data_IF_798485792112
#
_entry.id   IF_798485792112
#
_cell.length_a   1.000
_cell.length_b   1.000
_cell.length_c   1.000
_cell.angle_alpha   90.00
_cell.angle_beta   90.00
_cell.angle_gamma   90.00
#
_symmetry.space_group_name_H-M   'P 1'
#
loop_
_entity.id
_entity.type
_entity.pdbx_description
1 polymer ?
#
# COMPACT_ATOMS: atom_id res chain seq x y z
N UNK A 1 24.71 17.84 5.59
CA UNK A 1 24.40 17.09 6.60
C UNK A 1 22.71 16.82 6.31
N UNK A 2 22.65 15.30 6.20
CA UNK A 2 21.26 14.94 6.38
C UNK A 2 20.49 14.69 7.30
N UNK A 3 19.24 15.54 7.21
CA UNK A 3 18.27 15.26 7.70
C UNK A 3 16.88 14.71 7.33
N UNK A 4 17.13 13.84 9.16
CA UNK A 4 15.68 12.71 8.93
C UNK A 4 14.81 13.30 9.29
N UNK A 5 13.71 13.03 8.36
CA UNK A 5 11.93 13.61 8.57
C UNK A 5 11.87 12.54 9.49
N UNK A 6 11.04 13.42 10.57
CA UNK A 6 10.37 12.49 11.16
C UNK A 6 9.26 11.75 10.85
N UNK A 7 8.44 10.59 11.15
CA UNK A 7 7.62 9.91 10.33
C UNK A 7 6.34 10.62 10.80
N UNK A 8 5.48 11.53 11.67
CA UNK A 8 4.73 12.50 11.69
C UNK A 8 4.85 13.34 10.28
N UNK A 9 6.17 14.17 10.20
CA UNK A 9 6.63 15.28 9.29
C UNK A 9 6.48 14.95 7.60
N UNK A 10 6.58 13.36 7.37
CA UNK A 10 6.88 12.66 6.37
C UNK A 10 5.43 12.49 6.03
N UNK A 11 4.29 12.03 6.94
CA UNK A 11 3.56 11.63 6.56
C UNK A 11 2.51 13.25 5.90
N UNK A 12 2.67 14.03 7.20
CA UNK A 12 1.89 15.40 6.25
C UNK A 12 2.27 15.58 5.14
N UNK A 13 3.61 15.43 4.79
CA UNK A 13 3.52 15.74 3.28
C UNK A 13 3.06 15.21 2.15
N UNK A 14 3.23 13.73 2.69
CA UNK A 14 2.84 13.20 1.66
C UNK A 14 1.13 13.00 1.76
N UNK A 15 0.83 13.38 2.56
CA UNK A 15 -0.81 14.08 2.66
C UNK A 15 -1.38 14.70 1.72
N UNK A 16 -0.33 15.49 1.07
CA UNK A 16 -0.38 16.58 0.01
C UNK A 16 -0.77 15.91 -1.51
N UNK A 17 -0.84 14.79 -1.72
CA UNK A 17 0.08 13.90 -3.07
C UNK A 17 -1.30 12.79 -2.91
N UNK A 18 -1.63 13.09 -4.56
CA UNK A 18 -2.70 11.63 -4.82
C UNK A 18 -2.38 10.41 -4.62
N UNK A 19 -1.27 9.83 -4.61
CA UNK A 19 -1.22 8.25 -4.45
C UNK A 19 -1.24 8.12 -2.86
N UNK A 20 -1.58 6.66 -2.76
CA UNK A 20 -1.61 6.32 -1.51
C UNK A 20 -0.93 6.52 -0.85
N UNK A 21 -0.25 6.23 -0.41
CA UNK A 21 0.93 5.75 0.56
C UNK A 21 0.77 4.90 2.31
N UNK A 22 1.54 4.00 2.14
CA UNK A 22 1.20 3.09 3.39
C UNK A 22 3.08 2.23 3.65
N UNK A 23 3.13 2.34 5.11
CA UNK A 23 3.97 1.95 5.47
C UNK A 23 3.93 0.71 5.99
N UNK A 24 4.60 -0.25 6.03
CA UNK A 24 4.62 -1.74 6.68
C UNK A 24 5.92 -1.82 7.53
N UNK A 25 5.60 -2.64 8.51
CA UNK A 25 6.92 -2.89 9.32
C UNK A 25 6.57 -4.11 10.12
N UNK A 26 7.74 -4.52 10.54
CA UNK A 26 7.36 -6.11 11.80
C UNK A 26 7.24 -7.22 10.42
N UNK A 27 7.70 -6.87 9.02
CA UNK A 27 7.06 -8.08 8.38
C UNK A 27 6.10 -7.35 7.29
N UNK A 28 5.00 -7.20 7.09
CA UNK A 28 3.78 -7.05 6.20
C UNK A 28 2.87 -6.05 7.91
N UNK A 29 3.46 -5.44 8.73
CA UNK A 29 2.52 -4.92 9.84
C UNK A 29 2.13 -3.36 9.08
N UNK A 30 0.70 -2.97 9.07
CA UNK A 30 0.66 -1.50 8.94
C UNK A 30 0.68 -0.68 10.20
N UNK A 31 2.03 0.26 9.63
CA UNK A 31 2.52 1.20 10.50
C UNK A 31 2.03 1.98 10.54
N UNK A 32 1.74 3.33 9.24
CA UNK A 32 1.01 4.55 8.60
C UNK A 32 0.53 4.62 7.57
N UNK A 33 -0.29 5.35 6.83
CA UNK A 33 -0.58 5.70 6.28
C UNK A 33 -1.26 7.43 5.74
N UNK A 34 -1.03 7.56 4.30
CA UNK A 34 -1.71 9.23 3.90
C UNK A 34 -3.10 9.29 4.01
N UNK A 35 -3.43 10.14 3.85
CA UNK A 35 -5.14 10.57 3.69
C UNK A 35 -5.76 9.75 2.22
N UNK A 36 -4.39 9.88 1.38
CA UNK A 36 -5.16 9.03 0.28
C UNK A 36 -5.32 7.69 0.14
N UNK A 37 -4.25 6.76 1.54
CA UNK A 37 -4.76 5.48 1.66
C UNK A 37 -5.96 5.27 2.06
N UNK A 38 -6.15 6.07 3.11
CA UNK A 38 -7.08 5.76 4.16
C UNK A 38 -8.24 5.95 3.45
N UNK A 39 -8.68 7.10 2.33
CA UNK A 39 -9.87 7.16 1.61
C UNK A 39 -10.06 5.73 1.15
N UNK A 40 -8.96 4.83 0.59
CA UNK A 40 -9.07 3.86 -0.15
C UNK A 40 -9.66 2.68 0.53
N UNK A 41 -9.26 2.41 1.89
CA UNK A 41 -9.32 1.65 2.84
C UNK A 41 -10.70 1.86 3.63
N UNK A 42 -11.16 3.25 3.67
CA UNK A 42 -12.43 3.49 3.89
C UNK A 42 -13.63 2.48 3.72
N UNK A 43 -13.34 2.73 2.14
CA UNK A 43 -14.53 2.27 1.14
C UNK A 43 -14.64 0.63 1.51
N UNK A 44 -13.33 -0.14 1.95
CA UNK A 44 -13.49 -1.41 2.82
C UNK A 44 -14.15 -1.46 3.66
N UNK A 45 -14.78 -0.35 4.45
CA UNK A 45 -14.54 -0.61 5.59
C UNK A 45 -14.03 -0.36 7.36
N UNK A 46 -12.84 -0.04 6.09
CA UNK A 46 -11.53 -0.34 7.04
C UNK A 46 -11.17 1.27 7.43
N UNK A 47 -10.13 1.60 8.82
CA UNK A 47 -9.93 2.86 9.21
C UNK A 47 -8.70 2.37 10.07
N UNK A 48 -7.63 3.70 9.68
CA UNK A 48 -6.18 2.90 9.74
C UNK A 48 -5.87 2.74 11.74
N UNK A 49 -7.27 2.87 12.59
CA UNK A 49 -7.02 2.69 14.06
C UNK A 49 -7.02 1.45 14.17
N UNK A 50 -8.13 0.57 13.15
CA UNK A 50 -8.47 -0.83 12.85
C UNK A 50 -7.22 -1.61 12.43
N UNK A 51 -6.86 -1.09 11.19
CA UNK A 51 -5.63 -1.44 10.53
C UNK A 51 -4.16 -1.82 11.25
N UNK A 52 -4.04 -0.50 12.55
CA UNK A 52 -2.74 -0.35 12.90
C UNK A 52 -2.26 -1.57 13.68
N UNK A 53 -1.32 -1.92 13.27
CA UNK A 53 -0.10 -2.95 13.74
C UNK A 53 -0.98 -4.53 13.23
N UNK A 54 -1.62 -4.58 12.61
CA UNK A 54 -2.36 -5.92 11.66
C UNK A 54 -1.51 -5.87 10.69
N UNK A 55 -1.62 -7.44 10.32
CA UNK A 55 -0.77 -7.68 8.97
C UNK A 55 -1.22 -7.56 7.69
N UNK A 56 -1.14 -6.98 6.52
CA UNK A 56 -1.66 -7.61 5.22
C UNK A 56 -2.48 -8.74 5.34
N UNK A 57 -1.66 -9.65 5.15
CA UNK A 57 -2.45 -11.17 5.38
C UNK A 57 -3.49 -11.32 6.22
N UNK A 58 -3.26 -10.86 7.20
CA UNK A 58 -4.67 -11.21 8.57
C UNK A 58 -5.82 -10.04 7.79
N UNK A 59 -5.76 -9.07 7.32
CA UNK A 59 -7.01 -8.49 6.96
C UNK A 59 -7.04 -8.11 5.81
N UNK A 60 -6.54 -8.74 4.27
CA UNK A 60 -6.28 -8.98 3.46
C UNK A 60 -6.34 -10.21 2.74
N UNK A 61 -6.64 -11.53 3.42
CA UNK A 61 -6.70 -13.09 3.34
C UNK A 61 -6.97 -13.59 1.48
N UNK A 62 -7.64 -12.26 0.76
CA UNK A 62 -7.65 -12.72 -0.59
C UNK A 62 -6.69 -12.50 -1.35
N UNK A 63 -6.01 -11.64 -1.08
CA UNK A 63 -4.42 -11.67 -1.66
C UNK A 63 -3.24 -13.15 -1.77
N UNK A 64 -3.92 -14.22 -1.23
CA UNK A 64 -3.06 -15.12 -1.31
C UNK A 64 -3.23 -15.74 -2.31
N UNK A 65 -1.72 -16.46 -2.92
CA UNK A 65 -2.11 -16.79 -4.21
C UNK A 65 -2.29 -15.67 -5.50
N UNK A 66 -2.27 -14.63 -4.95
CA UNK A 66 -2.04 -13.40 -5.89
C UNK A 66 -0.96 -13.35 -6.33
N UNK A 67 -0.82 -12.08 -7.40
CA UNK A 67 0.76 -11.71 -7.73
C UNK A 67 0.55 -10.86 -6.65
N UNK A 68 -0.21 -9.85 -5.56
CA UNK A 68 -0.24 -9.41 -4.69
C UNK A 68 0.31 -9.67 -3.66
N UNK A 69 0.66 -11.24 -3.38
CA UNK A 69 1.05 -11.64 -2.28
C UNK A 69 2.33 -12.01 -2.74
N UNK A 70 3.04 -12.37 -3.61
CA UNK A 70 4.22 -12.53 -4.56
C UNK A 70 4.92 -11.39 -4.23
N UNK A 71 4.55 -10.08 -5.20
CA UNK A 71 5.36 -9.24 -5.22
C UNK A 71 5.55 -8.54 -3.89
N UNK A 72 4.75 -8.15 -2.70
CA UNK A 72 4.62 -8.02 -1.23
C UNK A 72 5.46 -9.08 -0.64
N UNK A 73 5.59 -9.98 -0.46
CA UNK A 73 6.77 -10.71 0.01
C UNK A 73 8.40 -10.37 -0.82
N UNK A 74 8.40 -10.37 -1.90
CA UNK A 74 9.48 -9.81 -2.70
C UNK A 74 10.01 -8.76 -1.77
N UNK A 75 9.52 -7.57 -1.65
CA UNK A 75 9.81 -6.32 -1.09
C UNK A 75 10.21 -6.53 0.42
N UNK A 76 9.52 -7.11 0.86
CA UNK A 76 9.30 -7.78 2.75
C UNK A 76 10.62 -8.10 2.58
N UNK A 77 10.80 -9.54 2.16
CA UNK A 77 11.91 -10.71 2.64
C UNK A 77 12.44 -10.81 1.61
N UNK A 78 12.70 -10.38 0.32
CA UNK A 78 14.13 -10.60 -0.29
C UNK A 78 14.46 -8.67 -0.68
N UNK A 79 13.90 -7.86 -0.18
CA UNK A 79 14.21 -6.09 0.03
C UNK A 79 14.47 -5.84 -1.53
N UNK A 80 13.16 -6.20 -2.27
CA UNK A 80 13.33 -5.80 -3.59
C UNK A 80 12.43 -4.82 -4.13
N UNK A 81 12.81 -3.76 -4.37
CA UNK A 81 11.74 -2.73 -5.30
C UNK A 81 10.69 -3.91 -6.54
N UNK A 82 9.69 -3.28 -6.18
CA UNK A 82 9.09 -4.26 -7.26
C UNK A 82 7.60 -2.94 -7.86
N UNK A 83 6.97 -3.42 -8.87
CA UNK A 83 6.36 -2.77 -9.46
C UNK A 83 5.01 -3.51 -10.34
N UNK A 84 3.34 -3.61 -9.68
CA UNK A 84 2.45 -4.34 -10.50
C UNK A 84 1.08 -4.01 -10.47
N UNK A 85 0.33 -4.19 -10.86
CA UNK A 85 -1.06 -3.96 -11.33
C UNK A 85 -1.99 -5.21 -10.53
N UNK A 86 -2.81 -5.06 -9.89
CA UNK A 86 -3.82 -5.71 -8.88
C UNK A 86 -5.50 -5.91 -8.63
N UNK A 87 -6.05 -6.18 -9.73
CA UNK A 87 -7.17 -5.86 -9.53
C UNK A 87 -8.05 -6.62 -8.11
N UNK A 88 -7.85 -5.59 -7.00
CA UNK A 88 -8.81 -5.99 -5.95
C UNK A 88 -10.56 -6.12 -5.89
N UNK A 89 -10.82 -7.73 -5.48
CA UNK A 89 -12.00 -7.84 -5.72
C UNK A 89 -12.96 -7.26 -4.86
N UNK A 90 -12.35 -7.26 -4.08
CA UNK A 90 -13.95 -6.55 -2.64
C UNK A 90 -14.45 -5.16 -2.90
N UNK A 91 -13.18 -4.38 -3.27
CA UNK A 91 -13.98 -2.69 -3.73
C UNK A 91 -13.96 -2.76 -5.42
N UNK A 92 -13.54 -3.79 -6.49
CA UNK A 92 -13.60 -4.34 -7.85
C UNK A 92 -13.21 -2.73 -8.37
N UNK A 93 -11.69 -2.48 -7.94
CA UNK A 93 -10.90 -1.21 -8.69
C UNK A 93 -9.19 -1.60 -8.84
N UNK A 94 -8.75 -1.39 -9.79
CA UNK A 94 -7.80 -1.75 -10.01
C UNK A 94 -6.71 -0.99 -9.59
N UNK A 95 -5.51 -1.15 -9.45
CA UNK A 95 -4.21 -0.52 -8.67
C UNK A 95 -3.33 -1.04 -9.11
N UNK A 96 -2.63 0.52 -9.50
CA UNK A 96 -0.68 0.04 -9.99
C UNK A 96 -0.03 0.52 -8.42
N UNK A 97 0.64 -0.92 -8.36
CA UNK A 97 1.50 -0.61 -6.66
C UNK A 97 2.62 -0.41 -7.04
N UNK A 98 3.66 0.08 -6.76
CA UNK A 98 4.79 -0.36 -6.86
C UNK A 98 5.17 -0.15 -5.15
N UNK A 99 5.98 -1.09 -4.46
CA UNK A 99 6.57 -1.33 -3.26
C UNK A 99 8.19 -1.55 -3.50
N UNK A 100 8.98 -0.26 -2.19
CA UNK A 100 9.65 0.11 -1.57
C UNK A 100 10.76 -0.71 -0.81
N UNK A 101 11.58 -0.95 -0.40
CA UNK A 101 12.15 -1.62 1.08
C UNK A 101 12.40 -0.97 1.84
N UNK A 102 12.11 -1.09 2.94
CA UNK A 102 12.61 0.06 4.02
C UNK A 102 13.44 -0.39 4.91
N UNK A 103 13.42 -0.01 5.89
CA UNK A 103 14.10 -0.83 7.57
C UNK A 103 13.84 -0.02 8.36
N UNK A 104 12.89 -0.83 9.06
CA UNK A 104 12.50 -2.11 8.70
C UNK A 104 11.28 -1.87 8.13
N UNK A 105 11.09 -3.05 7.39
CA UNK A 105 9.91 -3.09 6.48
C UNK A 105 9.45 -2.60 5.08
N UNK A 106 8.69 -1.79 4.75
CA UNK A 106 8.49 -1.80 3.41
C UNK A 106 7.58 -0.31 2.90
N UNK A 107 7.82 0.35 1.67
CA UNK A 107 6.56 1.56 1.45
C UNK A 107 5.97 1.08 0.65
N UNK A 108 4.85 0.96 0.56
CA UNK A 108 3.79 1.03 -0.65
C UNK A 108 3.25 2.07 -1.23
N UNK A 109 3.59 2.60 -2.57
CA UNK A 109 2.81 3.36 -3.30
C UNK A 109 1.68 2.66 -3.98
N UNK A 110 0.36 3.20 -4.13
CA UNK A 110 -0.66 2.65 -4.84
C UNK A 110 -1.49 3.89 -5.56
N UNK A 111 -2.08 3.61 -6.74
CA UNK A 111 -2.34 4.51 -7.17
C UNK A 111 -3.97 3.64 -8.31
N UNK A 112 -5.40 4.22 -7.91
CA UNK A 112 -6.30 3.56 -8.70
C UNK A 112 -6.53 4.03 -10.25
N UNK A 113 -6.17 2.89 -11.24
CA UNK A 113 -5.97 2.81 -11.95
C UNK A 113 -7.56 2.16 -12.74
N UNK A 114 -8.55 2.26 -12.06
CA UNK A 114 -9.88 1.74 -12.66
C UNK A 114 -10.20 2.52 -14.07
N UNK A 115 -10.30 3.98 -14.11
CA UNK A 115 -10.37 4.50 -15.25
C UNK A 115 -9.84 3.94 -16.31
N UNK A 116 -8.48 3.98 -16.29
CA UNK A 116 -7.31 3.82 -16.93
C UNK A 116 -8.26 2.70 -17.79
N UNK A 117 -8.31 1.44 -16.73
CA UNK A 117 -8.25 0.21 -17.55
C UNK A 117 -9.61 -0.01 -17.84
N UNK A 118 -10.41 0.58 -18.01
CA UNK A 118 -11.96 0.76 -18.29
C UNK A 118 -11.81 1.52 -19.65
N UNK A 119 -11.18 2.51 -19.63
CA UNK A 119 -10.65 3.50 -21.17
C UNK A 119 -10.41 2.02 -22.17
N UNK A 120 -9.08 1.77 -21.59
CA UNK A 120 -8.27 0.60 -22.45
C UNK A 120 -8.84 -0.24 -22.99
N UNK A 121 -9.65 -0.87 -22.23
CA UNK A 121 -11.26 -2.27 -22.50
C UNK A 121 -12.12 -1.71 -23.58
N UNK A 122 -12.57 -0.57 -23.61
CA UNK A 122 -13.60 -0.09 -24.39
C UNK A 122 -13.27 0.14 -25.71
#
# INVERSE_FOLDING_TARGET
MQRAFKPDDLMAILDGVDDAVVKLEGGANFAAMNKAAADIYKRLGLTFENMKGKSVWELFPEVKGTIAERELRSVIEDQRQVSFEYYHPKDQHWYETKGYPASPGAILVFRDITAKKTTLES
#
